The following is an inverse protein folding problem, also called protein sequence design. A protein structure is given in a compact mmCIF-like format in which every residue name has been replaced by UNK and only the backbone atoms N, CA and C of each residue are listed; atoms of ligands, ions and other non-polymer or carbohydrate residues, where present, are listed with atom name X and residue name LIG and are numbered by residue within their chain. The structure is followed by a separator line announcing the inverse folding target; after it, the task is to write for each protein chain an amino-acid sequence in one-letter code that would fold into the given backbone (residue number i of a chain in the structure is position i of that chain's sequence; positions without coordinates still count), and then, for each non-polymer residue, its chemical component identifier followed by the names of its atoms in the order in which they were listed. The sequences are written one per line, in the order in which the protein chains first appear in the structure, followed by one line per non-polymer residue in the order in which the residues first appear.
data_IF_500951583186
#
_entry.id   IF_500951583186
#
_cell.length_a   1.000
_cell.length_b   1.000
_cell.length_c   1.000
_cell.angle_alpha   90.00
_cell.angle_beta   90.00
_cell.angle_gamma   90.00
#
_symmetry.space_group_name_H-M   'P 1'
#
loop_
_entity.id
_entity.type
_entity.pdbx_description
1 polymer ?
#
# COMPACT_ATOMS: atom_id res chain seq x y z
N UNK A 1 -5.59 23.31 13.23
CA UNK A 1 -5.75 22.21 12.55
C UNK A 1 -5.99 20.79 12.93
N UNK A 2 -6.66 19.95 13.13
CA UNK A 2 -6.79 18.79 14.23
C UNK A 2 -6.46 17.87 13.00
N UNK A 3 -5.07 17.24 12.34
CA UNK A 3 -5.29 16.46 12.37
C UNK A 3 -5.85 15.05 12.22
N UNK A 4 -6.54 14.24 12.07
CA UNK A 4 -7.83 13.12 12.44
C UNK A 4 -6.36 12.12 12.63
N UNK A 5 -5.46 12.00 13.30
CA UNK A 5 -4.57 11.02 13.76
C UNK A 5 -5.95 10.05 15.09
N UNK A 6 -5.99 9.69 13.74
CA UNK A 6 -6.89 8.25 15.22
C UNK A 6 -5.96 7.11 15.02
N UNK A 7 -5.64 6.99 16.16
CA UNK A 7 -4.43 6.12 16.79
C UNK A 7 -4.96 4.62 16.21
N UNK A 8 -4.42 3.81 15.21
CA UNK A 8 -4.70 2.82 14.25
C UNK A 8 -4.89 1.53 15.44
N UNK A 9 -6.12 0.80 15.68
CA UNK A 9 -6.06 -0.11 16.32
C UNK A 9 -4.62 -1.05 16.57
N UNK A 10 -4.36 -1.90 17.15
CA UNK A 10 -3.28 -2.89 17.09
C UNK A 10 -3.47 -3.90 15.63
N UNK A 11 -4.38 -4.34 15.63
CA UNK A 11 -4.84 -4.92 14.16
C UNK A 11 -4.42 -4.06 13.49
N UNK A 12 -5.03 -3.03 13.15
CA UNK A 12 -5.12 -1.96 11.73
C UNK A 12 -2.81 -1.42 11.77
N UNK A 13 -2.79 -1.41 12.67
CA UNK A 13 -1.17 -1.42 13.02
C UNK A 13 -0.61 -2.90 12.37
N UNK A 14 -0.60 -4.00 12.89
CA UNK A 14 -0.63 -5.11 12.11
C UNK A 14 -0.25 -4.96 10.56
N UNK A 15 -1.88 -5.21 10.46
CA UNK A 15 -1.75 -5.07 8.76
C UNK A 15 -0.88 -3.72 8.34
N UNK A 16 -0.93 -2.67 8.85
CA UNK A 16 0.01 -1.30 7.91
C UNK A 16 1.53 -2.16 7.91
N UNK A 17 1.85 -2.30 8.73
CA UNK A 17 3.62 -3.14 9.18
C UNK A 17 3.49 -4.77 8.02
N UNK A 18 2.87 -4.79 7.95
CA UNK A 18 2.70 -6.35 7.15
C UNK A 18 2.71 -5.26 5.60
N UNK A 19 1.86 -4.38 5.20
CA UNK A 19 1.75 -3.73 3.66
C UNK A 19 3.19 -3.24 3.63
N UNK A 20 3.57 -2.49 4.48
CA UNK A 20 4.99 -1.79 4.10
C UNK A 20 5.84 -3.06 4.01
N UNK A 21 5.99 -4.00 4.63
CA UNK A 21 7.06 -4.94 3.81
C UNK A 21 7.15 -5.53 2.72
N UNK A 22 5.50 -5.90 2.59
CA UNK A 22 4.96 -5.99 0.52
C UNK A 22 5.71 -5.02 0.12
N UNK A 23 5.28 -3.61 0.26
CA UNK A 23 5.76 -2.68 -0.87
C UNK A 23 6.79 -2.60 -0.80
N UNK A 24 7.70 -2.83 0.21
CA UNK A 24 9.11 -2.56 0.20
C UNK A 24 9.84 -3.83 -0.16
N UNK A 25 9.21 -5.01 -0.31
CA UNK A 25 9.55 -6.62 -0.87
C UNK A 25 9.55 -6.62 -2.77
N UNK A 26 8.50 -5.50 -3.17
CA UNK A 26 8.16 -5.93 -4.60
C UNK A 26 8.81 -4.51 -5.23
N UNK A 27 9.22 -3.69 -4.36
CA UNK A 27 9.67 -2.24 -4.72
C UNK A 27 9.43 -1.95 -6.03
N UNK A 28 7.46 -1.96 -6.29
CA UNK A 28 7.09 -1.66 -7.83
C UNK A 28 7.20 -0.53 -8.92
N UNK A 29 8.17 0.47 -7.65
CA UNK A 29 8.57 1.69 -9.12
C UNK A 29 9.74 2.32 -8.68
N UNK A 30 10.71 1.11 -7.86
CA UNK A 30 12.42 0.95 -7.47
C UNK A 30 12.95 2.31 -7.25
N UNK A 31 12.08 2.82 -5.98
CA UNK A 31 12.71 3.93 -4.91
C UNK A 31 12.52 3.35 -3.70
N UNK A 32 12.67 2.18 -3.15
CA UNK A 32 13.20 1.55 -2.03
C UNK A 32 14.85 2.27 -2.34
N UNK A 33 15.30 3.12 -2.00
CA UNK A 33 17.00 3.92 -1.95
C UNK A 33 17.36 3.88 -0.74
N UNK A 34 17.78 2.71 -0.05
CA UNK A 34 18.31 2.60 0.95
C UNK A 34 17.91 1.52 2.40
N UNK A 35 18.22 1.60 3.41
CA UNK A 35 18.43 0.62 4.75
C UNK A 35 16.53 1.20 5.56
N UNK A 36 16.01 1.98 5.10
CA UNK A 36 15.31 2.98 5.75
C UNK A 36 13.78 2.15 5.21
N UNK A 37 13.53 1.21 6.39
CA UNK A 37 11.67 0.66 6.06
C UNK A 37 10.98 1.56 6.13
N UNK A 38 10.90 2.72 6.75
CA UNK A 38 9.89 3.68 7.16
C UNK A 38 9.72 4.55 6.41
N UNK A 39 10.30 4.40 4.96
CA UNK A 39 9.73 4.97 3.22
C UNK A 39 8.92 5.00 2.93
N UNK A 40 7.87 4.02 3.37
CA UNK A 40 6.55 3.46 3.05
C UNK A 40 5.31 3.77 3.32
N UNK A 41 5.55 3.99 5.04
CA UNK A 41 4.85 4.14 6.16
C UNK A 41 3.70 5.28 5.86
N UNK A 42 4.12 6.18 5.05
CA UNK A 42 2.44 7.43 4.85
C UNK A 42 1.61 6.77 3.59
N UNK A 43 2.12 5.82 2.50
CA UNK A 43 1.56 4.96 1.31
C UNK A 43 0.62 3.96 2.16
N UNK A 44 1.64 3.10 3.07
CA UNK A 44 0.79 2.15 3.70
C UNK A 44 -0.42 2.81 4.61
N UNK A 45 -0.07 3.89 5.42
CA UNK A 45 -1.35 4.21 5.99
C UNK A 45 -2.51 5.15 5.38
N UNK A 46 -1.67 5.84 3.99
CA UNK A 46 -2.95 5.65 2.97
C UNK A 46 -3.96 4.84 2.44
N UNK A 47 -3.29 3.56 2.25
CA UNK A 47 -4.49 2.23 1.36
C UNK A 47 -5.05 1.92 2.85
N UNK A 48 -4.69 1.51 3.89
CA UNK A 48 -5.03 0.99 4.75
C UNK A 48 -6.99 1.11 4.91
N UNK A 49 -7.35 2.29 4.54
CA UNK A 49 -8.56 2.97 4.73
C UNK A 49 -9.44 2.21 4.03
N UNK A 50 -8.62 2.34 2.37
CA UNK A 50 -9.20 2.14 1.41
C UNK A 50 -9.34 0.34 0.82
N UNK A 51 -8.03 -0.08 1.27
CA UNK A 51 -7.97 -1.55 1.27
C UNK A 51 -9.25 -2.38 2.21
N UNK A 52 -9.43 -1.79 3.71
CA UNK A 52 -10.55 -2.39 3.92
C UNK A 52 -12.11 -2.53 3.60
N UNK A 53 -12.42 -1.85 2.06
CA UNK A 53 -13.64 -1.90 1.27
C UNK A 53 -12.91 -2.86 0.55
N UNK A 54 -11.95 -2.79 -0.08
CA UNK A 54 -11.84 -3.73 -1.16
C UNK A 54 -12.05 -5.50 -1.13
N UNK A 55 -12.58 -5.83 -1.86
CA UNK A 55 -13.25 -7.66 -1.82
C UNK A 55 -12.29 -8.46 -2.74
N UNK A 56 -11.85 -7.88 -4.08
CA UNK A 56 -11.23 -8.77 -5.12
C UNK A 56 -9.63 -8.01 -5.21
N UNK A 57 -8.98 -8.87 -5.58
CA UNK A 57 -7.35 -8.53 -5.84
C UNK A 57 -7.27 -7.58 -7.09
N UNK A 58 -8.32 -7.56 -8.06
CA UNK A 58 -8.57 -6.30 -9.29
C UNK A 58 -8.93 -4.91 -8.10
N UNK A 59 -9.36 -5.16 -7.16
CA UNK A 59 -9.83 -4.21 -6.79
C UNK A 59 -8.75 -3.20 -5.14
N UNK A 60 -8.15 -4.49 -5.24
CA UNK A 60 -6.94 -3.94 -4.45
C UNK A 60 -5.85 -3.39 -5.21
N UNK A 61 -5.61 -4.37 -6.83
CA UNK A 61 -4.59 -3.26 -7.34
C UNK A 61 -5.24 -2.37 -8.12
N UNK A 62 -6.40 -1.83 -8.11
CA UNK A 62 -6.77 -0.53 -8.77
C UNK A 62 -7.08 0.54 -7.45
N UNK A 63 -6.55 0.31 -6.41
CA UNK A 63 -6.29 1.04 -5.17
C UNK A 63 -5.27 1.06 -5.26
N UNK A 64 -4.21 0.15 -5.26
CA UNK A 64 -2.99 0.34 -4.83
C UNK A 64 -2.58 1.28 -6.33
N UNK A 65 -2.61 1.04 -7.43
CA UNK A 65 -2.25 1.84 -8.49
C UNK A 65 -3.10 3.27 -8.28
N UNK A 66 -3.70 3.26 -8.19
CA UNK A 66 -4.52 4.83 -7.62
C UNK A 66 -3.36 5.81 -6.59
N UNK A 67 -3.17 5.30 -5.43
CA UNK A 67 -2.31 6.13 -4.50
C UNK A 67 -0.82 5.73 -5.17
N UNK A 68 -0.35 4.95 -5.64
CA UNK A 68 1.19 5.50 -6.37
C UNK A 68 1.05 6.54 -7.91
N UNK A 69 -0.28 6.13 -8.01
CA UNK A 69 -0.40 7.24 -9.30
C UNK A 69 -0.69 9.08 -8.72
N UNK A 70 -1.38 8.99 -7.33
CA UNK A 70 -1.38 10.23 -6.85
C UNK A 70 -0.44 10.85 -6.18
N UNK A 71 0.41 9.93 -5.58
CA UNK A 71 1.81 10.00 -5.21
C UNK A 71 3.22 10.72 -6.03
N UNK A 72 3.00 9.99 -7.01
CA UNK A 72 4.25 9.68 -7.80
C UNK A 72 4.31 10.33 -9.22
N UNK A 73 2.87 10.18 -9.50
CA UNK A 73 2.14 10.84 -10.98
C UNK A 73 2.37 9.13 -11.77
N UNK A 74 1.36 9.35 -12.88
CA UNK A 74 1.20 7.98 -13.53
C UNK A 74 2.36 7.66 -14.46
N UNK A 75 3.32 8.44 -14.73
CA UNK A 75 4.62 8.58 -15.77
C UNK A 75 5.73 7.22 -15.06
N UNK A 76 5.41 7.59 -13.58
CA UNK A 76 6.53 7.22 -12.57
C UNK A 76 5.89 6.03 -11.92
N UNK A 77 4.68 5.86 -11.62
CA UNK A 77 4.01 4.64 -11.26
C UNK A 77 4.21 3.67 -12.35
N UNK A 78 3.52 3.64 -13.36
CA UNK A 78 3.96 2.85 -14.83
C UNK A 78 2.42 2.11 -14.93
N UNK A 79 2.42 1.35 -15.54
CA UNK A 79 0.96 0.44 -15.60
C UNK A 79 0.35 -0.65 -14.46
N UNK A 80 -1.00 -0.47 -14.11
CA UNK A 80 -1.65 -1.24 -13.31
C UNK A 80 -1.61 -2.63 -13.42
N UNK A 81 -1.08 -3.05 -14.19
CA UNK A 81 -0.04 -4.66 -14.39
C UNK A 81 0.74 -4.71 -13.59
N UNK A 82 1.70 -4.06 -12.95
CA UNK A 82 2.97 -4.31 -12.58
C UNK A 82 2.57 -4.20 -11.32
N UNK A 83 1.15 -3.56 -10.34
CA UNK A 83 0.64 -3.95 -8.88
C UNK A 83 -0.22 -5.48 -8.86
N UNK A 84 0.12 -6.36 -9.89
CA UNK A 84 -0.94 -7.28 -10.15
C UNK A 84 -0.39 -7.90 -8.57
N UNK A 85 1.18 -8.26 -8.43
CA UNK A 85 1.80 -9.46 -7.89
C UNK A 85 1.69 -9.16 -6.66
N UNK A 86 1.46 -7.73 -6.58
CA UNK A 86 1.69 -7.23 -4.72
C UNK A 86 0.25 -6.90 -4.47
N UNK A 87 -0.85 -6.91 -4.90
CA UNK A 87 -2.12 -6.89 -5.03
C UNK A 87 -2.65 -7.93 -4.80
N UNK A 88 -2.72 -9.88 -4.93
CA UNK A 88 -2.13 -10.62 -4.77
C UNK A 88 -2.19 -10.94 -3.27
N UNK A 89 -0.92 -10.21 -3.25
CA UNK A 89 -0.05 -10.39 -1.59
C UNK A 89 -1.02 -10.04 -0.94
N UNK A 90 -1.46 -8.81 -0.79
CA UNK A 90 -1.96 -7.85 -0.01
C UNK A 90 -3.37 -8.47 0.10
N UNK A 91 -4.18 -9.24 -1.27
CA UNK A 91 -4.89 -9.25 -0.84
C UNK A 91 -5.42 -10.71 0.00
N UNK A 92 -4.34 -11.37 -0.21
CA UNK A 92 -3.74 -12.90 0.63
C UNK A 92 -3.73 -12.27 2.55
N UNK A 93 -2.85 -11.40 2.85
CA UNK A 93 -2.99 -10.44 3.86
C UNK A 93 -4.19 -10.04 4.58
N UNK A 94 -4.71 -9.53 4.02
CA UNK A 94 -6.63 -8.96 4.32
C UNK A 94 -7.76 -10.01 4.49
N UNK A 95 -7.32 -11.57 4.06
CA UNK A 95 -8.13 -12.48 4.32
C UNK A 95 -7.36 -13.14 5.19
N UNK A 96 -6.96 -13.05 6.17
CA UNK A 96 -6.11 -13.56 6.94
C UNK A 96 -6.53 -12.61 8.42
#
# INVERSE_FOLDING_TARGET
MRDDERALTAEESCLAAGLEALLYRHDPIGIAFGDNPDEYSPEARALLPRLVETRTVDDVQDVVHAVFVQWLDEGTAGPRTRYRLIAEEISALLRH
#
